data_IF_639360143265
#
_entry.id   IF_639360143265
#
_cell.length_a   1.000
_cell.length_b   1.000
_cell.length_c   1.000
_cell.angle_alpha   90.00
_cell.angle_beta   90.00
_cell.angle_gamma   90.00
#
_symmetry.space_group_name_H-M   'P 1'
#
loop_
_entity.id
_entity.type
_entity.pdbx_description
1 polymer ?
#
# COMPACT_ATOMS: atom_id res chain seq x y z
N UNK A 1 -26.83 -2.29 -6.67
CA UNK A 1 -25.63 -3.49 -7.25
C UNK A 1 -25.19 -3.75 -5.90
N UNK A 2 -25.02 -5.40 -5.46
CA UNK A 2 -24.47 -6.27 -4.38
C UNK A 2 -23.02 -5.97 -4.50
N UNK A 3 -22.28 -4.71 -3.80
CA UNK A 3 -21.25 -5.06 -3.62
C UNK A 3 -20.22 -6.17 -2.47
N UNK A 4 -19.51 -7.08 -3.06
CA UNK A 4 -18.78 -8.15 -2.35
C UNK A 4 -17.67 -8.15 -1.16
N UNK A 5 -16.76 -7.34 -1.71
CA UNK A 5 -15.40 -6.52 -1.45
C UNK A 5 -15.05 -5.11 -1.18
N UNK A 6 -14.65 -4.75 0.05
CA UNK A 6 -14.09 -3.42 -0.10
C UNK A 6 -12.70 -3.75 -0.10
N UNK A 7 -11.65 -2.85 -1.01
CA UNK A 7 -10.30 -3.03 -0.85
C UNK A 7 -10.39 -1.36 -0.53
N UNK A 8 -9.43 -1.10 1.32
CA UNK A 8 -9.60 0.27 1.65
C UNK A 8 -7.89 0.65 1.81
N UNK A 9 -7.21 1.75 1.68
CA UNK A 9 -5.91 2.10 2.12
C UNK A 9 -6.07 1.96 3.20
N UNK A 10 -5.29 1.86 4.10
CA UNK A 10 -4.62 2.12 5.47
C UNK A 10 -4.11 3.75 5.85
N UNK A 11 -3.47 4.13 5.44
CA UNK A 11 -2.85 5.75 6.32
C UNK A 11 -3.65 6.68 5.59
N UNK A 12 -4.11 7.29 6.46
CA UNK A 12 -5.08 8.82 6.21
C UNK A 12 -6.31 8.29 5.98
N UNK A 13 -6.86 7.21 5.56
CA UNK A 13 -8.04 6.15 5.11
C UNK A 13 -8.72 5.33 6.17
N UNK A 14 -8.49 4.45 6.28
CA UNK A 14 -8.76 3.74 7.34
C UNK A 14 -8.44 4.02 8.56
N UNK A 15 -6.86 4.28 8.82
CA UNK A 15 -6.48 4.66 10.12
C UNK A 15 -6.66 6.23 10.48
N UNK A 16 -6.59 6.61 11.79
CA UNK A 16 -6.51 8.23 12.23
C UNK A 16 -5.26 8.74 12.03
N UNK A 17 -5.26 10.22 12.33
CA UNK A 17 -3.65 10.57 12.77
C UNK A 17 -3.20 10.05 13.72
N UNK A 18 -3.44 9.32 14.43
CA UNK A 18 -2.69 8.74 16.04
C UNK A 18 -2.47 6.73 15.31
N UNK A 19 -2.54 6.61 13.82
CA UNK A 19 -2.39 5.82 13.16
C UNK A 19 -3.19 4.26 14.03
N UNK A 20 -4.54 4.89 14.49
CA UNK A 20 -5.28 3.70 14.77
C UNK A 20 -6.58 3.47 13.91
N UNK A 21 -7.24 2.33 14.18
CA UNK A 21 -8.65 1.83 13.57
C UNK A 21 -9.65 2.74 14.08
N UNK A 22 -10.56 3.79 13.47
CA UNK A 22 -11.62 4.33 14.88
C UNK A 22 -12.71 3.24 15.09
N UNK A 23 -13.50 3.73 15.95
CA UNK A 23 -14.37 3.17 16.70
C UNK A 23 -15.49 2.90 15.56
N UNK A 24 -15.61 3.72 14.86
CA UNK A 24 -16.96 3.49 14.11
C UNK A 24 -16.42 2.68 13.03
N UNK A 25 -15.29 2.77 12.26
CA UNK A 25 -14.56 2.16 11.67
C UNK A 25 -14.70 0.66 12.02
N UNK A 26 -14.31 0.01 12.95
CA UNK A 26 -14.30 -1.30 13.43
C UNK A 26 -15.63 -1.96 13.86
N UNK A 27 -16.50 -0.99 14.00
CA UNK A 27 -18.05 -1.61 14.29
C UNK A 27 -18.72 -1.84 12.82
N UNK A 28 -19.08 -0.98 11.62
CA UNK A 28 -19.30 -1.13 10.78
C UNK A 28 -18.22 -2.21 9.93
N UNK A 29 -16.83 -2.11 9.95
CA UNK A 29 -16.45 -3.22 9.24
C UNK A 29 -16.95 -4.86 9.85
N UNK A 30 -16.73 -5.25 11.24
CA UNK A 30 -17.34 -5.92 11.69
C UNK A 30 -18.88 -6.36 11.35
N UNK A 31 -19.58 -5.47 11.46
CA UNK A 31 -21.33 -5.49 10.89
C UNK A 31 -21.37 -6.59 9.54
N UNK A 32 -20.52 -5.84 8.55
CA UNK A 32 -20.59 -5.79 7.01
C UNK A 32 -19.98 -7.34 6.84
N UNK A 33 -19.15 -7.45 7.15
CA UNK A 33 -18.55 -9.14 7.42
C UNK A 33 -19.11 -9.79 8.09
N UNK A 34 -19.89 -9.59 8.89
CA UNK A 34 -20.63 -11.28 9.13
C UNK A 34 -21.84 -10.99 9.09
N UNK A 35 -22.87 -9.61 9.14
CA UNK A 35 -23.99 -9.90 8.35
C UNK A 35 -24.24 -10.34 7.17
N UNK A 36 -23.06 -9.86 6.16
CA UNK A 36 -23.34 -9.24 4.54
C UNK A 36 -22.08 -10.62 3.80
N UNK A 37 -21.51 -10.69 4.63
CA UNK A 37 -20.08 -12.01 4.07
C UNK A 37 -19.40 -10.42 3.25
N UNK A 38 -19.59 -9.41 3.51
CA UNK A 38 -18.63 -8.79 2.59
C UNK A 38 -17.18 -8.83 2.88
N UNK A 39 -16.27 -8.99 1.79
CA UNK A 39 -14.74 -9.00 2.48
C UNK A 39 -13.94 -7.77 2.42
N UNK A 40 -13.23 -7.20 3.66
CA UNK A 40 -12.61 -6.45 3.89
C UNK A 40 -11.33 -6.97 3.39
N UNK A 41 -10.22 -6.15 2.92
CA UNK A 41 -9.23 -6.09 2.14
C UNK A 41 -8.05 -4.97 2.29
N UNK A 42 -7.48 -4.69 2.99
CA UNK A 42 -6.56 -3.75 3.12
C UNK A 42 -5.62 -3.61 1.68
N UNK A 43 -5.49 -2.60 1.78
CA UNK A 43 -4.36 -2.28 0.53
C UNK A 43 -3.60 -1.00 0.61
N UNK A 44 -2.47 -1.61 1.17
CA UNK A 44 -1.22 -0.49 1.76
C UNK A 44 0.30 -1.02 0.89
N UNK A 45 1.26 0.37 1.09
CA UNK A 45 2.58 0.16 0.59
C UNK A 45 3.27 -0.10 1.44
N UNK A 46 2.85 -0.71 2.91
CA UNK A 46 3.68 -1.26 3.93
C UNK A 46 3.50 -2.88 3.60
N UNK A 47 4.09 -3.69 4.44
CA UNK A 47 4.80 -5.44 3.87
C UNK A 47 3.16 -5.64 4.97
N UNK A 48 2.79 -6.63 4.83
CA UNK A 48 1.51 -7.47 5.30
C UNK A 48 1.94 -8.03 6.76
N UNK A 49 3.58 -8.24 7.21
CA UNK A 49 3.81 -8.52 8.58
C UNK A 49 3.58 -6.59 9.50
N UNK A 50 3.85 -6.12 8.42
CA UNK A 50 4.12 -4.49 9.53
C UNK A 50 2.82 -4.14 10.27
N UNK A 51 1.85 -4.45 9.68
CA UNK A 51 -0.13 -4.05 9.89
C UNK A 51 -0.95 -5.35 10.53
N UNK A 52 0.08 -5.93 11.42
CA UNK A 52 -0.80 -7.14 12.59
C UNK A 52 -1.50 -6.49 13.52
N UNK A 53 -1.30 -5.06 13.96
CA UNK A 53 -1.88 -4.03 14.72
C UNK A 53 -3.67 -4.38 14.55
N UNK A 54 -3.51 -3.61 12.99
CA UNK A 54 -4.55 -3.26 12.38
C UNK A 54 -5.52 -4.16 12.17
N UNK A 55 -4.99 -5.45 11.56
CA UNK A 55 -5.26 -6.27 10.80
C UNK A 55 -6.54 -6.39 12.05
N UNK A 56 -5.97 -6.97 13.19
CA UNK A 56 -6.04 -7.62 14.90
C UNK A 56 -7.65 -6.46 15.00
N UNK A 57 -7.56 -5.06 15.15
CA UNK A 57 -8.73 -4.25 15.53
C UNK A 57 -10.03 -3.82 14.78
N UNK A 58 -9.88 -4.76 13.47
CA UNK A 58 -10.96 -4.60 12.31
C UNK A 58 -11.08 -5.95 12.73
N UNK A 59 -10.50 -7.15 13.14
CA UNK A 59 -10.65 -8.65 13.43
C UNK A 59 -10.72 -9.58 12.63
N UNK A 60 -9.26 -8.77 11.50
CA UNK A 60 -9.13 -9.85 10.09
C UNK A 60 -7.64 -10.72 10.06
N UNK A 61 -6.82 -10.23 11.50
CA UNK A 61 -5.35 -10.43 11.78
C UNK A 61 -5.77 -12.48 11.93
N UNK A 62 -4.79 -13.37 11.37
CA UNK A 62 -5.10 -14.36 11.60
C UNK A 62 -5.93 -15.36 10.80
N UNK A 63 -6.84 -14.15 10.49
CA UNK A 63 -8.42 -15.47 9.59
C UNK A 63 -8.20 -16.19 8.29
N UNK A 64 -8.81 -17.06 8.10
CA UNK A 64 -8.90 -17.67 6.87
C UNK A 64 -9.85 -17.08 5.88
N UNK A 65 -9.50 -17.08 4.51
CA UNK A 65 -10.28 -16.33 3.35
C UNK A 65 -10.27 -15.33 3.92
N UNK A 66 -9.39 -14.59 4.42
CA UNK A 66 -9.20 -13.20 4.78
C UNK A 66 -7.92 -12.51 3.95
N UNK A 67 -7.85 -11.75 2.93
CA UNK A 67 -6.47 -11.02 2.37
C UNK A 67 -6.12 -9.90 2.86
N UNK A 68 -5.38 -9.78 1.95
CA UNK A 68 -4.35 -8.30 2.41
C UNK A 68 -3.49 -7.80 0.98
N UNK A 69 -3.59 -6.75 0.26
CA UNK A 69 -2.70 -6.42 -0.48
C UNK A 69 -1.83 -5.56 -0.15
N UNK A 70 -0.58 -5.69 -0.37
CA UNK A 70 0.68 -5.06 0.35
C UNK A 70 2.18 -4.90 -0.58
N UNK A 71 2.41 -3.89 -0.07
CA UNK A 71 3.55 -3.69 -0.69
C UNK A 71 3.06 -2.46 -2.09
N UNK A 72 2.05 -1.57 -2.23
CA UNK A 72 1.36 -1.57 -3.45
C UNK A 72 1.38 -2.42 -4.67
N UNK A 73 0.91 -3.72 -4.05
CA UNK A 73 0.40 -4.66 -5.28
C UNK A 73 1.13 -5.69 -4.86
N UNK A 74 2.74 -5.45 -5.15
CA UNK A 74 3.47 -6.63 -5.50
C UNK A 74 2.96 -8.20 -4.67
N UNK A 75 2.63 -7.95 -3.25
CA UNK A 75 2.24 -9.09 -2.45
C UNK A 75 0.44 -9.41 -2.57
N UNK A 76 -0.16 -9.75 -2.48
CA UNK A 76 -1.49 -10.59 -2.04
C UNK A 76 -1.06 -11.80 -1.23
N UNK A 77 -1.25 -11.69 0.23
CA UNK A 77 -1.14 -12.60 1.19
C UNK A 77 -2.57 -12.81 1.52
N UNK A 78 -2.93 -14.50 2.47
CA UNK A 78 -4.12 -14.85 2.81
C UNK A 78 -3.63 -14.46 4.38
N UNK A 79 -4.58 -13.83 5.11
CA UNK A 79 -4.34 -13.60 6.53
C UNK A 79 -3.85 -14.39 7.58
N UNK A 80 -4.80 -15.65 7.62
CA UNK A 80 -4.42 -16.62 8.24
C UNK A 80 -2.39 -17.07 7.39
N UNK A 81 -1.86 -17.41 8.57
CA UNK A 81 -0.27 -17.30 8.71
C UNK A 81 0.11 -16.50 7.26
N UNK A 82 -0.12 -15.46 7.10
CA UNK A 82 0.21 -14.84 5.99
C UNK A 82 0.61 -15.66 4.51
N UNK A 83 -0.35 -16.53 4.48
CA UNK A 83 0.20 -17.15 3.20
C UNK A 83 0.06 -16.76 1.95
N UNK A 84 1.38 -16.65 1.40
CA UNK A 84 1.16 -15.89 -0.17
C UNK A 84 0.69 -16.22 -1.36
N UNK A 85 -0.94 -15.85 -1.73
CA UNK A 85 -1.08 -16.50 -2.95
C UNK A 85 -0.63 -15.60 -4.15
N UNK A 86 0.02 -14.24 -4.29
CA UNK A 86 0.54 -13.77 -5.25
C UNK A 86 1.55 -12.62 -5.00
N UNK A 87 3.06 -12.54 -6.13
CA UNK A 87 3.84 -12.36 -5.74
C UNK A 87 4.37 -11.57 -7.15
N UNK A 88 4.72 -10.16 -7.03
CA UNK A 88 4.78 -9.25 -8.19
C UNK A 88 6.06 -8.79 -8.12
N UNK A 89 7.26 -8.90 -7.50
CA UNK A 89 8.24 -7.83 -6.82
C UNK A 89 8.76 -7.67 -7.69
N UNK A 90 10.14 -6.63 -7.26
CA UNK A 90 11.05 -6.55 -8.35
C UNK A 90 11.91 -7.86 -8.59
N UNK A 91 12.58 -7.76 -9.96
CA UNK A 91 13.90 -8.56 -10.38
C UNK A 91 15.16 -8.24 -9.24
N UNK A 92 15.65 -9.17 -8.90
CA UNK A 92 17.09 -8.86 -8.38
C UNK A 92 18.44 -8.13 -9.07
N UNK A 93 18.32 -8.64 -9.89
CA UNK A 93 19.44 -7.68 -11.06
C UNK A 93 18.55 -6.76 -11.49
N UNK A 94 17.93 -6.52 -11.49
CA UNK A 94 17.09 -4.66 -11.67
C UNK A 94 16.94 -4.13 -10.51
N UNK A 95 16.89 -4.87 -9.23
CA UNK A 95 17.02 -3.94 -7.79
C UNK A 95 18.49 -3.82 -7.56
N UNK A 96 19.19 -4.49 -8.09
CA UNK A 96 21.00 -4.05 -8.21
C UNK A 96 21.75 -3.52 -9.21
N UNK A 97 21.16 -3.00 -10.04
CA UNK A 97 21.12 -2.05 -11.12
C UNK A 97 21.07 -0.75 -10.42
N UNK A 98 19.65 -0.65 -10.03
CA UNK A 98 18.92 0.91 -9.28
C UNK A 98 19.76 0.97 -8.26
N UNK A 99 19.96 0.27 -7.08
CA UNK A 99 21.20 0.42 -6.43
C UNK A 99 22.41 0.96 -6.40
N UNK A 100 23.07 0.19 -7.30
CA UNK A 100 24.95 0.81 -7.91
C UNK A 100 24.41 2.26 -8.53
N UNK A 101 23.39 2.49 -8.80
CA UNK A 101 23.11 3.98 -9.24
C UNK A 101 22.90 4.48 -7.96
N UNK A 102 21.87 4.31 -6.84
CA UNK A 102 21.93 5.14 -5.67
C UNK A 102 23.23 5.32 -5.25
N UNK A 103 23.59 4.38 -4.90
CA UNK A 103 25.24 4.30 -4.25
C UNK A 103 26.04 5.67 -4.50
N UNK A 104 26.40 5.89 -5.84
CA UNK A 104 27.27 7.25 -6.39
C UNK A 104 26.09 8.32 -6.25
N UNK A 105 25.25 8.06 -5.61
CA UNK A 105 24.30 9.75 -5.36
C UNK A 105 24.04 10.15 -3.78
N UNK A 106 23.74 10.91 -3.58
CA UNK A 106 23.34 11.40 -2.19
C UNK A 106 22.00 10.58 -1.62
N UNK A 107 21.69 10.06 -1.32
CA UNK A 107 20.53 9.16 -1.16
C UNK A 107 20.96 8.33 0.02
N UNK A 108 19.87 8.10 0.99
CA UNK A 108 19.33 6.70 2.01
C UNK A 108 18.73 5.44 1.11
N UNK A 109 19.09 4.46 0.97
CA UNK A 109 18.10 3.44 0.18
C UNK A 109 17.95 2.16 1.07
N UNK A 110 16.44 2.22 0.59
CA UNK A 110 15.49 1.11 1.45
C UNK A 110 15.48 0.23 0.16
N UNK A 111 15.45 -1.15 0.69
CA UNK A 111 15.53 -2.41 -0.13
C UNK A 111 14.32 -2.81 0.84
N UNK A 112 13.22 -3.81 0.44
CA UNK A 112 11.89 -4.24 0.72
C UNK A 112 12.57 -5.64 0.30
N UNK A 113 13.00 -6.70 1.17
CA UNK A 113 13.26 -8.22 0.68
C UNK A 113 12.63 -9.10 1.84
N UNK A 114 11.78 -10.00 1.02
CA UNK A 114 11.34 -10.83 2.06
C UNK A 114 10.12 -10.00 2.48
N UNK A 115 10.67 -9.93 4.16
CA UNK A 115 9.32 -9.67 5.24
C UNK A 115 10.46 -8.33 6.05
N UNK A 116 11.82 -8.00 5.54
CA UNK A 116 12.73 -7.37 6.31
C UNK A 116 12.97 -6.16 5.04
N UNK A 117 12.95 -5.01 6.02
CA UNK A 117 13.77 -3.39 5.83
C UNK A 117 15.61 -3.71 5.75
N UNK A 118 15.78 -3.72 5.00
CA UNK A 118 17.40 -3.29 4.79
C UNK A 118 17.58 -1.90 4.23
N UNK A 119 18.66 -0.91 4.90
CA UNK A 119 18.74 0.33 4.92
C UNK A 119 19.97 0.70 4.58
N UNK A 120 20.40 1.12 3.23
CA UNK A 120 21.93 1.41 3.13
C UNK A 120 21.89 2.81 2.99
N UNK A 121 22.99 3.31 3.88
CA UNK A 121 23.41 4.72 4.40
C UNK A 121 22.72 5.54 4.73
N UNK A 122 22.05 5.16 5.92
CA UNK A 122 21.42 5.77 6.53
C UNK A 122 21.74 7.16 7.12
N UNK A 123 20.78 8.29 7.01
CA UNK A 123 20.95 9.55 7.49
C UNK A 123 20.64 9.88 8.74
N UNK A 124 20.55 11.08 9.73
CA UNK A 124 20.21 10.95 11.09
C UNK A 124 18.41 11.27 10.93
N UNK A 125 17.77 12.05 10.16
CA UNK A 125 16.29 12.15 9.99
C UNK A 125 15.88 10.93 9.52
N UNK A 126 15.84 10.02 8.82
CA UNK A 126 15.84 9.34 8.13
C UNK A 126 15.61 8.08 9.28
N UNK A 127 16.88 7.82 10.21
CA UNK A 127 17.16 7.13 11.22
C UNK A 127 16.14 7.87 12.66
N UNK A 128 15.66 8.75 12.72
CA UNK A 128 15.07 9.28 13.97
C UNK A 128 13.93 8.95 13.13
N UNK A 129 13.20 9.32 12.17
CA UNK A 129 11.84 8.99 11.54
C UNK A 129 11.41 7.05 11.74
N UNK A 130 12.81 6.11 11.23
CA UNK A 130 12.41 5.10 11.37
C UNK A 130 12.65 4.09 12.59
N UNK A 131 13.24 5.17 13.61
CA UNK A 131 13.03 4.76 15.16
C UNK A 131 11.68 5.05 15.72
N UNK A 132 10.69 6.29 15.09
CA UNK A 132 9.77 6.56 15.75
C UNK A 132 8.17 5.73 15.35
N UNK A 133 8.47 4.98 13.93
CA UNK A 133 7.42 4.15 13.70
C UNK A 133 8.16 2.64 14.07
N UNK A 134 8.85 2.51 14.99
CA UNK A 134 9.01 1.31 15.65
C UNK A 134 9.05 0.54 14.57
N UNK A 135 9.96 0.69 13.05
CA UNK A 135 9.93 -0.20 11.95
C UNK A 135 11.71 -1.21 12.19
N UNK A 136 11.50 -2.33 12.48
CA UNK A 136 12.90 -3.17 12.43
C UNK A 136 13.55 -3.22 11.28
N UNK A 137 14.72 -2.64 10.96
CA UNK A 137 15.33 -2.86 9.87
C UNK A 137 16.81 -2.68 10.31
N UNK A 138 17.27 -3.59 8.99
CA UNK A 138 18.70 -3.83 9.47
C UNK A 138 19.15 -2.47 8.53
N UNK A 139 20.44 -2.28 9.18
CA UNK A 139 21.53 -1.05 8.75
C UNK A 139 22.61 -1.54 7.53
N UNK A 140 23.43 -1.54 7.10
CA UNK A 140 24.40 -1.85 6.60
C UNK A 140 25.00 -0.37 5.94
N UNK A 141 26.53 -0.54 5.18
CA UNK A 141 27.20 0.68 4.73
C UNK A 141 28.35 -0.11 3.43
N UNK A 142 28.01 -1.49 3.37
CA UNK A 142 29.32 -2.39 2.22
C UNK A 142 28.20 -1.61 0.98
N UNK A 143 28.67 -1.07 0.16
CA UNK A 143 28.01 -1.19 -1.42
C UNK A 143 27.68 -2.11 -2.03
N UNK A 144 27.13 -3.18 -1.46
CA UNK A 144 26.71 -4.60 -1.96
C UNK A 144 25.58 -5.14 -1.74
N UNK A 145 24.64 -5.74 -2.06
CA UNK A 145 23.35 -6.05 -2.13
C UNK A 145 23.50 -7.39 -2.22
N UNK A 146 24.40 -8.25 -2.13
CA UNK A 146 24.77 -9.80 -2.80
C UNK A 146 23.93 -10.57 -1.61
N UNK A 147 24.11 -9.91 -0.57
CA UNK A 147 23.71 -11.04 0.54
C UNK A 147 22.05 -11.49 0.60
N UNK A 148 20.85 -10.64 -0.56
CA UNK A 148 19.89 -10.01 -0.70
C UNK A 148 19.70 -11.75 -1.95
N UNK A 149 20.70 -11.74 -2.59
CA UNK A 149 20.44 -13.10 -4.03
C UNK A 149 19.63 -14.08 -3.39
N UNK A 150 18.35 -14.24 -4.17
CA UNK A 150 17.40 -15.34 -3.46
C UNK A 150 15.85 -15.03 -2.68
N UNK A 151 16.18 -13.78 -2.23
CA UNK A 151 15.11 -13.28 -1.24
C UNK A 151 14.34 -12.65 -2.53
N UNK A 152 12.71 -12.49 -2.04
CA UNK A 152 11.78 -12.06 -3.23
C UNK A 152 11.90 -10.30 -2.84
N UNK A 153 12.33 -9.49 -3.27
CA UNK A 153 12.77 -7.96 -3.61
C UNK A 153 11.03 -7.35 -3.70
N UNK A 154 10.62 -6.72 -2.68
CA UNK A 154 9.36 -6.07 -3.15
C UNK A 154 9.33 -5.04 -3.48
N UNK A 155 10.45 -3.90 -3.41
CA UNK A 155 10.50 -2.62 -4.16
C UNK A 155 12.22 -2.08 -3.32
N UNK A 156 12.71 -1.37 -4.01
CA UNK A 156 13.77 0.00 -3.68
C UNK A 156 13.11 0.85 -3.63
N UNK A 157 13.70 2.05 -2.51
CA UNK A 157 13.80 3.43 -3.12
C UNK A 157 14.90 4.12 -2.74
N UNK A 158 14.77 5.78 -3.14
CA UNK A 158 15.78 6.85 -2.43
C UNK A 158 14.78 7.47 -1.37
N UNK A 159 15.43 7.71 -0.37
CA UNK A 159 15.62 8.96 0.36
C UNK A 159 16.51 9.69 0.07
N UNK A 160 15.67 11.22 -0.15
CA UNK A 160 16.03 12.37 0.40
C UNK A 160 14.83 13.51 0.89
N UNK A 161 15.27 14.38 1.85
CA UNK A 161 14.21 15.40 1.78
C UNK A 161 14.11 16.17 0.87
N UNK A 162 15.06 16.42 -0.12
CA UNK A 162 15.03 16.91 -1.45
C UNK A 162 13.96 16.67 -2.61
N UNK A 163 12.69 16.48 -2.44
CA UNK A 163 12.51 16.27 -3.40
C UNK A 163 13.13 16.74 -5.07
N UNK A 164 13.05 17.63 -5.05
CA UNK A 164 13.45 18.07 -6.57
C UNK A 164 14.64 17.51 -6.77
N UNK A 165 16.03 17.09 -6.08
CA UNK A 165 17.12 16.83 -6.31
C UNK A 165 16.51 15.12 -6.50
N UNK A 166 15.52 14.28 -5.76
CA UNK A 166 14.46 12.97 -6.28
C UNK A 166 14.58 13.05 -7.81
N UNK A 167 13.48 14.04 -8.13
CA UNK A 167 13.13 14.25 -9.14
C UNK A 167 13.95 14.48 -10.56
N UNK A 168 15.13 14.96 -10.03
CA UNK A 168 16.10 15.35 -11.02
C UNK A 168 17.24 13.91 -11.27
N UNK A 169 17.38 13.52 -10.37
CA UNK A 169 17.89 11.64 -10.98
C UNK A 169 16.98 10.84 -11.77
N UNK A 170 15.31 11.28 -12.14
CA UNK A 170 14.64 10.60 -12.97
C UNK A 170 15.25 10.59 -14.46
N UNK A 171 15.56 12.15 -14.84
CA UNK A 171 15.85 11.31 -16.20
C UNK A 171 17.06 10.93 -16.67
N UNK A 172 17.83 10.38 -15.09
CA UNK A 172 19.35 9.57 -15.94
C UNK A 172 18.95 8.15 -15.60
N UNK A 173 17.93 8.14 -14.75
CA UNK A 173 17.57 6.12 -14.75
C UNK A 173 16.54 6.01 -15.94
N UNK A 174 16.07 6.98 -16.78
CA UNK A 174 15.51 6.71 -17.87
C UNK A 174 15.66 4.85 -18.92
N UNK A 175 17.05 5.25 -19.41
CA UNK A 175 17.12 3.46 -19.70
C UNK A 175 17.66 2.42 -18.84
N UNK A 176 17.11 2.61 -17.79
CA UNK A 176 17.43 1.36 -16.67
C UNK A 176 15.73 0.89 -15.97
N UNK A 177 14.77 1.77 -16.26
CA UNK A 177 13.87 1.89 -15.79
C UNK A 177 12.26 2.07 -16.93
N UNK A 178 12.82 2.42 -18.12
CA UNK A 178 11.77 2.83 -18.77
C UNK A 178 11.54 1.21 -19.33
N UNK A 179 10.02 0.83 -19.45
CA UNK A 179 9.35 -0.71 -19.83
C UNK A 179 9.85 -1.49 -18.81
N UNK A 180 9.94 -1.31 -17.89
CA UNK A 180 10.04 -1.97 -16.97
C UNK A 180 9.87 -1.95 -15.43
N UNK A 181 10.06 -0.20 -15.06
CA UNK A 181 9.96 -0.45 -13.44
C UNK A 181 9.05 0.99 -13.46
N UNK A 182 7.94 1.11 -12.41
CA UNK A 182 7.22 1.86 -12.50
C UNK A 182 7.84 3.31 -11.27
N UNK A 183 7.83 4.20 -11.83
CA UNK A 183 8.69 5.66 -10.95
C UNK A 183 8.00 6.16 -9.78
N UNK A 184 7.24 6.07 -8.66
CA UNK A 184 6.59 6.88 -7.88
C UNK A 184 7.20 7.90 -6.66
N UNK A 185 6.57 8.89 -6.31
CA UNK A 185 6.88 9.98 -5.49
C UNK A 185 6.07 9.32 -4.16
N UNK A 186 6.11 9.74 -2.73
CA UNK A 186 5.26 9.35 -2.10
C UNK A 186 6.17 9.99 -0.24
N UNK A 187 5.03 10.51 0.44
CA UNK A 187 5.70 11.40 1.87
C UNK A 187 6.47 12.37 1.65
N UNK A 188 6.72 13.10 0.53
CA UNK A 188 7.61 14.10 0.32
C UNK A 188 9.36 14.09 0.48
N UNK A 189 9.27 12.47 0.24
CA UNK A 189 10.63 12.11 0.35
C UNK A 189 11.62 10.78 -0.30
N UNK A 190 10.31 9.98 -0.71
CA UNK A 190 10.64 8.81 -1.15
C UNK A 190 10.51 9.42 -2.95
N UNK A 191 11.75 8.26 -3.69
CA UNK A 191 11.68 7.79 -4.73
C UNK A 191 11.20 6.11 -4.64
N UNK A 192 10.37 6.09 -5.25
CA UNK A 192 10.12 4.58 -5.50
C UNK A 192 10.43 3.97 -6.77
N UNK A 193 10.86 2.22 -6.64
CA UNK A 193 10.67 1.55 -7.65
C UNK A 193 9.89 0.57 -7.56
N UNK A 194 9.04 0.20 -8.42
CA UNK A 194 8.41 -1.10 -8.22
C UNK A 194 8.33 -1.57 -9.84
N UNK A 195 8.03 -3.30 -9.71
CA UNK A 195 7.82 -3.67 -10.81
C UNK A 195 6.17 -3.07 -11.79
N UNK A 196 7.00 -2.95 -13.40
CA UNK A 196 5.59 -2.27 -13.74
C UNK A 196 4.31 -2.98 -14.33
N UNK A 197 3.82 -1.82 -14.09
CA UNK A 197 2.23 -2.65 -14.00
C UNK A 197 1.55 -3.16 -12.79
N UNK A 198 2.42 -3.36 -11.49
CA UNK A 198 2.29 -3.15 -10.75
C UNK A 198 1.77 -2.77 -9.50
N UNK A 199 0.85 -2.46 -9.11
CA UNK A 199 0.04 -1.47 -8.43
C UNK A 199 -1.20 -2.39 -7.61
N UNK A 200 -1.77 -1.26 -6.64
CA UNK A 200 -3.17 -1.78 -5.81
C UNK A 200 -4.53 -2.12 -6.69
N UNK A 201 -4.70 -1.51 -7.76
CA UNK A 201 -5.63 -1.91 -8.94
C UNK A 201 -5.43 -2.75 -9.48
N UNK A 202 -4.17 -3.29 -10.41
CA UNK A 202 -4.08 -4.91 -10.55
C UNK A 202 -3.89 -5.87 -9.68
N UNK A 203 -3.68 -5.46 -8.45
CA UNK A 203 -3.74 -6.24 -7.37
C UNK A 203 -5.46 -6.72 -7.06
N UNK A 204 -5.95 -5.53 -6.97
CA UNK A 204 -7.28 -5.95 -6.64
C UNK A 204 -8.29 -6.89 -7.38
N UNK A 205 -7.92 -6.64 -8.45
CA UNK A 205 -8.01 -7.05 -10.19
C UNK A 205 -7.60 -8.92 -10.03
N UNK A 206 -6.16 -9.37 -9.44
CA UNK A 206 -5.97 -10.54 -9.26
C UNK A 206 -6.81 -11.11 -8.28
N UNK A 207 -6.74 -10.66 -7.24
CA UNK A 207 -7.74 -10.92 -6.28
C UNK A 207 -9.34 -11.68 -6.25
N UNK A 208 -9.91 -9.82 -6.72
CA UNK A 208 -11.29 -10.52 -6.97
C UNK A 208 -11.58 -11.61 -7.76
N UNK A 209 -10.52 -11.93 -9.04
CA UNK A 209 -10.57 -12.75 -9.92
C UNK A 209 -10.18 -14.23 -8.95
N UNK A 210 -9.33 -14.06 -8.13
CA UNK A 210 -9.44 -15.48 -7.31
C UNK A 210 -10.72 -15.90 -6.86
N UNK A 211 -11.07 -14.46 -6.01
CA UNK A 211 -12.43 -14.45 -5.35
C UNK A 211 -13.87 -15.42 -5.74
N UNK A 212 -13.92 -14.90 -7.45
CA UNK A 212 -14.87 -15.12 -8.40
C UNK A 212 -15.76 -14.02 -7.85
N UNK A 213 -15.46 -12.66 -7.83
CA UNK A 213 -16.15 -11.51 -7.62
C UNK A 213 -16.11 -10.60 -8.87
N UNK A 214 -16.85 -10.57 -9.34
CA UNK A 214 -16.82 -9.66 -10.64
C UNK A 214 -15.99 -8.15 -10.00
N UNK A 215 -15.23 -7.61 -11.02
CA UNK A 215 -14.78 -6.02 -10.49
C UNK A 215 -16.19 -5.13 -10.35
N UNK A 216 -16.62 -4.88 -10.57
CA UNK A 216 -17.92 -3.85 -10.44
C UNK A 216 -18.83 -4.56 -9.04
N UNK A 217 -18.20 -5.43 -8.66
CA UNK A 217 -18.91 -5.98 -7.56
C UNK A 217 -18.10 -5.38 -6.14
N UNK A 218 -16.38 -4.87 -6.39
CA UNK A 218 -15.53 -4.44 -5.82
C UNK A 218 -15.88 -2.91 -5.39
N UNK A 219 -15.52 -2.32 -3.63
CA UNK A 219 -15.63 -0.82 -3.80
C UNK A 219 -14.20 -0.54 -3.25
N UNK A 220 -13.45 0.35 -3.80
CA UNK A 220 -11.96 0.80 -3.46
C UNK A 220 -12.23 2.18 -3.05
N UNK A 221 -11.39 2.01 -1.73
CA UNK A 221 -11.75 3.47 -0.80
C UNK A 221 -10.08 3.38 -0.83
N UNK A 222 -9.73 4.96 -0.83
CA UNK A 222 -8.44 5.74 -0.37
C UNK A 222 -8.25 7.39 -0.97
N UNK A 223 -7.44 7.62 -0.40
CA UNK A 223 -6.84 9.43 -0.25
C UNK A 223 -5.91 10.28 -1.28
N UNK A 224 -5.08 9.14 -1.77
CA UNK A 224 -4.21 10.00 -2.60
C UNK A 224 -3.24 8.88 -3.99
N UNK A 225 -2.53 9.65 -4.17
CA UNK A 225 -2.12 8.98 -5.67
C UNK A 225 -1.52 7.86 -5.93
N UNK A 226 -1.12 6.91 -4.88
CA UNK A 226 -1.06 5.43 -4.76
C UNK A 226 -2.42 4.84 -4.37
N UNK A 227 -3.61 5.40 -4.60
CA UNK A 227 -4.86 4.78 -4.31
C UNK A 227 -5.64 4.54 -6.28
N UNK A 228 -5.07 5.83 -6.65
CA UNK A 228 -5.83 6.14 -8.02
C UNK A 228 -6.00 4.53 -9.20
N UNK A 229 -4.52 4.13 -9.01
CA UNK A 229 -4.95 2.94 -10.00
C UNK A 229 -6.10 1.70 -9.24
N UNK A 230 -6.22 1.58 -8.03
CA UNK A 230 -7.12 0.86 -6.78
C UNK A 230 -8.82 1.48 -7.64
N UNK A 231 -8.70 2.58 -7.43
CA UNK A 231 -9.57 3.69 -7.44
C UNK A 231 -10.46 3.63 -8.96
N UNK A 232 -9.37 3.48 -10.06
CA UNK A 232 -10.20 3.19 -11.43
C UNK A 232 -9.89 1.94 -11.51
N UNK A 233 -10.20 0.83 -11.07
CA UNK A 233 -9.67 -0.21 -11.40
C UNK A 233 -11.24 -1.31 -10.58
N UNK A 234 -11.58 -0.42 -9.49
CA UNK A 234 -13.62 -1.08 -8.70
C UNK A 234 -14.39 -0.75 -9.32
N UNK A 235 -15.40 -1.23 -8.97
CA UNK A 235 -16.62 -1.00 -9.28
C UNK A 235 -17.63 0.07 -9.26
N UNK A 236 -16.87 0.38 -7.24
CA UNK A 236 -17.09 2.07 -6.76
C UNK A 236 -16.35 2.65 -6.50
N UNK A 237 -15.61 4.10 -7.13
CA UNK A 237 -14.36 4.33 -6.63
C UNK A 237 -15.35 5.52 -5.09
N UNK A 238 -14.48 5.09 -3.80
CA UNK A 238 -14.54 6.33 -2.73
C UNK A 238 -13.14 6.73 -2.35
N UNK A 239 -13.54 8.23 -2.60
CA UNK A 239 -12.83 9.27 -1.76
C UNK A 239 -13.06 9.49 -0.42
N UNK A 240 -11.76 9.65 0.35
CA UNK A 240 -11.62 9.79 1.79
C UNK A 240 -11.74 11.29 2.31
N UNK A 241 -12.83 11.86 2.80
CA UNK A 241 -13.06 13.47 3.02
C UNK A 241 -12.08 14.02 2.86
N UNK A 242 -10.99 13.71 3.93
CA UNK A 242 -9.33 14.28 4.21
C UNK A 242 -8.13 14.11 2.66
N UNK A 243 -9.10 13.22 1.59
CA UNK A 243 -8.34 12.61 0.79
C UNK A 243 -7.46 14.34 -0.52
N UNK A 244 -6.66 13.85 -1.26
CA UNK A 244 -6.16 15.09 -2.25
C UNK A 244 -7.46 15.30 -3.27
N UNK A 245 -7.59 16.35 -4.20
CA UNK A 245 -8.77 17.18 -4.39
C UNK A 245 -8.54 16.04 -5.62
N UNK A 246 -7.53 16.23 -6.57
CA UNK A 246 -7.15 15.31 -7.73
C UNK A 246 -7.53 14.27 -7.93
N UNK A 247 -7.72 13.39 -6.50
CA UNK A 247 -7.99 12.25 -6.28
C UNK A 247 -9.63 11.73 -5.76
N UNK A 248 -10.07 13.30 -5.20
CA UNK A 248 -11.67 13.00 -4.93
C UNK A 248 -12.40 13.40 -6.16
N UNK A 249 -11.65 14.01 -7.53
CA UNK A 249 -12.51 14.38 -8.28
C UNK A 249 -12.62 12.85 -9.49
N UNK A 250 -11.89 11.93 -9.20
CA UNK A 250 -11.62 11.15 -10.11
C UNK A 250 -12.82 9.52 -9.48
N UNK A 251 -13.29 9.84 -8.08
CA UNK A 251 -14.27 9.42 -7.69
C UNK A 251 -15.45 9.67 -7.76
N UNK A 252 -16.34 8.07 -7.52
CA UNK A 252 -17.99 8.14 -7.65
C UNK A 252 -18.46 9.14 -6.29
N UNK A 253 -17.88 8.53 -5.39
CA UNK A 253 -18.48 9.37 -3.78
C UNK A 253 -16.84 9.76 -3.14
N UNK A 254 -17.24 10.99 -2.41
CA UNK A 254 -16.19 11.52 -1.31
C UNK A 254 -17.04 11.28 0.00
N UNK A 255 -16.54 10.86 0.71
CA UNK A 255 -17.24 10.56 2.16
C UNK A 255 -17.60 12.11 2.95
N UNK A 256 -17.86 12.48 3.43
CA UNK A 256 -18.61 13.64 4.55
C UNK A 256 -17.07 13.19 5.74
N UNK A 257 -16.82 11.84 6.23
CA UNK A 257 -15.81 11.90 7.20
C UNK A 257 -14.39 11.63 6.72
N UNK A 258 -13.29 11.91 7.54
CA UNK A 258 -13.01 12.02 7.34
C UNK A 258 -11.55 11.09 7.81
N UNK A 259 -10.41 10.67 7.87
CA UNK A 259 -9.84 9.58 8.33
C UNK A 259 -9.96 9.25 9.94
N UNK A 260 -10.25 10.54 10.34
CA UNK A 260 -10.78 10.24 12.09
C UNK A 260 -11.76 9.89 12.61
N UNK A 261 -12.90 10.20 11.72
CA UNK A 261 -14.68 10.43 11.70
C UNK A 261 -15.11 8.61 11.37
N UNK A 262 -14.30 8.35 10.38
CA UNK A 262 -14.64 6.76 10.22
C UNK A 262 -15.11 6.91 8.58
N UNK A 263 -14.12 7.06 7.39
CA UNK A 263 -14.50 7.01 5.83
C UNK A 263 -15.21 5.43 5.47
N UNK A 264 -14.75 4.38 6.10
CA UNK A 264 -14.87 3.00 5.66
C UNK A 264 -16.55 2.62 6.29
N UNK A 265 -16.70 3.05 7.28
CA UNK A 265 -18.02 3.33 7.96
C UNK A 265 -18.95 3.63 7.08
N UNK A 266 -18.75 5.12 7.09
CA UNK A 266 -20.08 5.37 5.71
C UNK A 266 -20.14 5.19 4.86
N UNK A 267 -18.83 4.86 3.80
CA UNK A 267 -19.08 3.54 2.58
C UNK A 267 -19.88 2.73 3.29
N UNK A 268 -19.48 1.61 3.95
CA UNK A 268 -20.20 0.87 4.38
C UNK A 268 -21.63 0.88 4.39
N UNK A 269 -21.76 1.88 5.53
CA UNK A 269 -23.05 2.32 5.50
C UNK A 269 -24.10 2.49 4.45
N UNK A 270 -23.88 3.56 3.54
CA UNK A 270 -24.00 4.17 2.40
C UNK A 270 -24.51 2.85 1.16
N UNK A 271 -23.25 2.42 0.98
CA UNK A 271 -23.29 1.14 -0.29
C UNK A 271 -23.56 -0.29 0.17
N UNK A 272 -23.37 -0.75 1.29
CA UNK A 272 -23.90 -1.92 1.93
C UNK A 272 -24.89 -2.06 2.23
N UNK A 273 -25.13 -1.20 3.54
CA UNK A 273 -26.89 -1.09 4.25
C UNK A 273 -27.81 -0.17 3.47
N UNK A 274 -27.28 0.54 2.40
CA UNK A 274 -28.32 1.73 1.33
C UNK A 274 -29.09 2.84 2.79
N UNK A 275 -28.29 3.30 3.70
CA UNK A 275 -28.26 4.19 4.63
C UNK A 275 -28.43 5.61 4.10
N UNK A 276 -29.66 6.63 4.27
CA UNK A 276 -29.68 7.52 3.74
C UNK A 276 -28.78 8.52 4.71
N UNK A 277 -27.19 8.76 3.89
CA UNK A 277 -25.98 9.47 4.69
C UNK A 277 -26.12 10.65 4.14
#
# INVERSE_FOLDING_TARGET
>A
MDYKLIATDLDETLLNDEHQVCTENMKWINKAVRERGVRIVAATGRGYNQILPELTQIGLNDQPDEYTISYNGAAITENKGFKMISWQGLDFDKMAEIFAFGVKHDVCIHIYANEELFVYHVNDDEYKRLTAQKLACTYFEEPSVDFLKGKRIAKILFENTNTDYLKSLAPLMKDMTEGCVEVSYSSNRYMEFNTLGVNKGTALAILANKLSIPIEQTIAIGDNYNDVAMLKAAGLAVAAGNGVDDVKALCDYTTQADNNEGVVAEAIRKFIYHEDI
#
